data_IF_146561704346
#
_entry.id   IF_146561704346
#
_cell.length_a   1.000
_cell.length_b   1.000
_cell.length_c   1.000
_cell.angle_alpha   90.00
_cell.angle_beta   90.00
_cell.angle_gamma   90.00
#
_symmetry.space_group_name_H-M   'P 1'
#
loop_
_entity.id
_entity.type
_entity.pdbx_description
1 polymer ?
#
# COMPACT_ATOMS: atom_id res chain seq x y z
N UNK A 1 48.63 -4.96 -5.36
CA UNK A 1 47.32 -4.20 -5.00
C UNK A 1 46.55 -4.47 -6.20
N UNK A 2 45.64 -5.44 -6.46
CA UNK A 2 44.77 -5.72 -7.05
C UNK A 2 43.70 -4.54 -7.44
N UNK A 3 43.75 -3.93 -8.28
CA UNK A 3 42.45 -3.24 -8.77
C UNK A 3 40.91 -3.79 -8.28
N UNK A 4 40.14 -3.14 -7.30
CA UNK A 4 39.01 -3.43 -7.31
C UNK A 4 38.06 -4.15 -8.56
N UNK A 5 37.16 -4.91 -9.11
CA UNK A 5 36.65 -4.86 -10.29
C UNK A 5 35.52 -3.57 -10.58
N UNK A 6 35.96 -2.79 -11.17
CA UNK A 6 35.30 -2.08 -11.33
C UNK A 6 33.26 -2.65 -11.74
N UNK A 7 32.58 -2.66 -10.90
CA UNK A 7 31.18 -2.84 -10.67
C UNK A 7 30.73 -1.71 -11.86
N UNK A 8 30.69 -2.19 -13.27
CA UNK A 8 29.84 -1.71 -14.46
C UNK A 8 28.44 -1.38 -14.13
N UNK A 9 27.44 -0.22 -13.64
CA UNK A 9 26.32 0.07 -13.18
C UNK A 9 25.49 -0.98 -14.12
N UNK A 10 24.59 -1.37 -13.72
CA UNK A 10 23.97 -2.16 -14.51
C UNK A 10 23.11 -1.40 -15.39
N UNK A 11 23.55 -1.92 -16.90
CA UNK A 11 22.20 -1.11 -17.75
C UNK A 11 20.95 -1.34 -17.01
N UNK A 12 20.02 -0.05 -17.51
CA UNK A 12 19.05 0.25 -16.95
C UNK A 12 17.88 -0.15 -18.25
N UNK A 13 18.23 -1.49 -17.20
CA UNK A 13 17.04 -3.08 -17.80
C UNK A 13 15.64 -2.43 -17.73
N UNK A 14 14.74 -2.30 -18.31
CA UNK A 14 13.30 -1.78 -18.51
C UNK A 14 12.40 -2.85 -17.93
N UNK A 15 13.11 -3.72 -17.76
CA UNK A 15 12.33 -5.28 -17.62
C UNK A 15 12.19 -5.17 -15.68
N UNK A 16 13.72 -4.74 -15.27
CA UNK A 16 13.83 -4.56 -13.87
C UNK A 16 13.36 -3.60 -13.12
N UNK A 17 13.25 -2.44 -13.85
CA UNK A 17 12.07 -1.01 -13.40
C UNK A 17 10.53 -1.76 -13.47
N UNK A 18 10.23 -2.56 -14.09
CA UNK A 18 8.43 -3.06 -14.69
C UNK A 18 8.19 -3.96 -13.39
N UNK A 19 9.30 -4.94 -12.92
CA UNK A 19 9.18 -5.99 -11.79
C UNK A 19 9.11 -4.99 -10.89
N UNK A 20 10.30 -3.90 -10.42
CA UNK A 20 10.30 -3.68 -9.06
C UNK A 20 8.95 -2.84 -8.63
N UNK A 21 7.87 -1.59 -9.58
CA UNK A 21 6.71 -1.08 -9.56
C UNK A 21 6.05 -2.77 -9.32
N UNK A 22 5.77 -3.59 -9.91
CA UNK A 22 5.16 -4.65 -9.75
C UNK A 22 4.82 -5.06 -8.16
N UNK A 23 6.40 -5.42 -8.14
CA UNK A 23 6.90 -5.58 -6.65
C UNK A 23 5.81 -4.73 -5.77
N UNK A 24 6.64 -3.36 -5.56
CA UNK A 24 6.04 -2.51 -4.75
C UNK A 24 4.43 -2.92 -4.49
N UNK A 25 4.16 -2.66 -6.05
CA UNK A 25 2.46 -2.66 -5.81
C UNK A 25 1.52 -3.57 -5.35
N UNK A 26 2.40 -5.09 -5.40
CA UNK A 26 1.62 -5.92 -4.54
C UNK A 26 1.93 -6.25 -3.13
N UNK A 27 3.61 -5.52 -2.39
CA UNK A 27 3.68 -5.42 -1.07
C UNK A 27 2.69 -4.29 -0.32
N UNK A 28 2.61 -3.05 -1.29
CA UNK A 28 1.13 -2.14 -0.85
C UNK A 28 0.36 -3.13 -0.83
N UNK A 29 -0.37 -3.34 -1.61
CA UNK A 29 -1.25 -4.15 -1.80
C UNK A 29 -2.13 -4.61 -0.59
N UNK A 30 -0.63 -5.88 -0.51
CA UNK A 30 -0.79 -7.17 0.96
C UNK A 30 -0.71 -6.01 2.39
N UNK A 31 -0.28 -4.97 2.20
CA UNK A 31 -0.20 -4.57 3.65
C UNK A 31 -1.63 -3.51 3.70
N UNK A 32 -2.11 -3.19 2.85
CA UNK A 32 -3.45 -2.43 2.98
C UNK A 32 -4.01 -3.43 3.51
N UNK A 33 -4.35 -4.40 2.77
CA UNK A 33 -5.91 -5.73 3.08
C UNK A 33 -5.88 -6.32 4.55
N UNK A 34 -3.85 -6.22 5.26
CA UNK A 34 -3.78 -6.52 6.43
C UNK A 34 -4.31 -5.67 7.28
N UNK A 35 -3.97 -4.25 7.32
CA UNK A 35 -4.47 -3.19 7.75
C UNK A 35 -5.69 -3.01 7.91
N UNK A 36 -6.69 -3.15 6.56
CA UNK A 36 -7.75 -3.14 7.06
C UNK A 36 -8.65 -4.56 7.48
N UNK A 37 -8.21 -5.50 7.46
CA UNK A 37 -8.75 -6.72 8.27
C UNK A 37 -8.60 -6.63 9.86
N UNK A 38 -6.97 -5.50 9.79
CA UNK A 38 -6.87 -5.32 11.54
C UNK A 38 -8.08 -3.57 12.35
N UNK A 39 -8.34 -3.13 11.44
CA UNK A 39 -9.06 -1.76 11.89
C UNK A 39 -10.70 -2.43 11.53
N UNK A 40 -10.78 -3.33 10.49
CA UNK A 40 -12.06 -4.22 10.83
C UNK A 40 -12.62 -4.78 11.86
N UNK A 41 -11.65 -5.42 12.37
CA UNK A 41 -11.55 -6.11 13.41
C UNK A 41 -11.93 -5.56 14.91
N UNK A 42 -10.89 -3.96 14.82
CA UNK A 42 -11.48 -3.28 15.76
C UNK A 42 -12.86 -2.40 15.95
N UNK A 43 -12.85 -2.09 14.85
CA UNK A 43 -14.93 -1.55 14.30
C UNK A 43 -15.64 -2.79 14.45
N UNK A 44 -15.12 -3.96 14.72
CA UNK A 44 -16.24 -4.85 15.09
C UNK A 44 -16.22 -5.20 17.28
N UNK A 45 -15.22 -5.15 17.41
CA UNK A 45 -14.73 -5.09 18.71
C UNK A 45 -15.75 -3.87 19.82
N UNK A 46 -15.00 -2.61 19.22
CA UNK A 46 -16.01 -1.59 19.79
C UNK A 46 -17.28 -1.48 19.49
N UNK A 47 -18.01 -2.20 18.69
CA UNK A 47 -19.55 -2.73 18.40
C UNK A 47 -19.99 -1.45 17.79
N UNK A 48 -18.99 -0.48 16.72
CA UNK A 48 -19.13 0.88 16.04
C UNK A 48 -20.41 0.35 14.95
N UNK A 49 -21.72 0.44 14.94
CA UNK A 49 -22.57 0.58 14.03
C UNK A 49 -22.69 1.61 13.31
N UNK A 50 -22.96 1.15 12.03
CA UNK A 50 -23.72 2.09 11.07
C UNK A 50 -22.56 2.81 10.10
N UNK A 51 -23.02 4.20 10.21
CA UNK A 51 -22.11 5.69 9.90
C UNK A 51 -20.30 5.46 10.60
N UNK A 52 -20.49 5.09 11.99
CA UNK A 52 -19.34 4.95 12.30
C UNK A 52 -18.19 4.19 11.91
N UNK A 53 -18.43 2.87 11.44
CA UNK A 53 -18.05 1.76 10.93
C UNK A 53 -17.04 2.02 9.63
N UNK A 54 -18.14 2.36 8.93
CA UNK A 54 -17.89 3.24 7.50
C UNK A 54 -16.81 4.43 7.44
N UNK A 55 -17.21 5.64 8.55
CA UNK A 55 -16.07 6.64 8.44
C UNK A 55 -14.78 6.22 9.30
N UNK A 56 -14.54 5.13 9.84
CA UNK A 56 -13.31 4.51 10.27
C UNK A 56 -12.61 4.09 9.42
N UNK A 57 -12.91 3.39 7.96
CA UNK A 57 -12.99 2.80 7.05
C UNK A 57 -12.12 3.56 6.07
N UNK A 58 -12.41 5.24 5.99
CA UNK A 58 -12.33 6.27 5.33
C UNK A 58 -10.99 6.84 6.43
N UNK A 59 -11.28 6.60 7.58
CA UNK A 59 -10.01 7.44 8.25
C UNK A 59 -8.36 6.13 7.70
N UNK A 60 -9.14 5.19 7.84
CA UNK A 60 -7.87 4.28 7.78
C UNK A 60 -7.20 4.11 6.48
N UNK A 61 -7.83 4.21 5.12
CA UNK A 61 -7.71 4.75 3.85
C UNK A 61 -6.44 6.05 3.71
N UNK A 62 -6.83 6.86 4.76
CA UNK A 62 -6.11 8.02 4.93
C UNK A 62 -5.24 7.53 5.45
N UNK A 63 -5.01 7.34 6.53
CA UNK A 63 -3.81 6.90 6.83
C UNK A 63 -2.30 5.54 6.41
N UNK A 64 -3.61 4.76 5.98
CA UNK A 64 -2.59 3.70 5.16
C UNK A 64 -2.01 4.70 4.20
N UNK A 65 -2.60 5.33 3.17
CA UNK A 65 -2.27 5.92 2.21
C UNK A 65 -1.40 6.90 2.89
N UNK A 66 -1.50 7.79 3.83
CA UNK A 66 -0.23 9.18 4.09
C UNK A 66 1.09 8.23 4.77
N UNK A 67 0.95 6.92 5.15
CA UNK A 67 1.88 5.95 5.85
C UNK A 67 2.72 5.78 4.27
N UNK A 68 2.15 5.36 3.45
CA UNK A 68 2.49 4.93 1.87
C UNK A 68 3.67 6.10 1.29
N UNK A 69 2.82 7.58 1.46
CA UNK A 69 3.67 8.00 1.14
C UNK A 69 4.81 8.98 1.29
N UNK A 70 4.62 8.44 2.86
CA UNK A 70 5.88 9.20 3.74
C UNK A 70 7.36 8.21 3.79
N UNK A 71 6.58 6.89 3.68
CA UNK A 71 7.78 5.79 2.92
C UNK A 71 8.33 5.58 2.01
N UNK A 72 7.51 6.67 1.07
CA UNK A 72 8.15 6.81 -0.56
C UNK A 72 8.96 8.25 -0.49
N UNK A 73 8.64 9.08 0.47
CA UNK A 73 9.93 10.24 0.65
C UNK A 73 9.43 11.38 0.31
N UNK A 74 8.00 11.12 -0.30
CA UNK A 74 7.07 12.09 -1.32
C UNK A 74 6.94 11.72 -2.33
N UNK A 75 7.85 10.72 -2.91
CA UNK A 75 8.41 10.52 -4.75
C UNK A 75 7.44 9.45 -5.13
N UNK A 76 6.55 9.45 -4.88
CA UNK A 76 5.55 8.26 -5.21
C UNK A 76 5.59 8.36 -6.37
N UNK A 77 5.83 9.34 -7.30
CA UNK A 77 5.86 9.24 -8.91
C UNK A 77 6.83 8.53 -9.51
N UNK A 78 8.47 8.09 -9.00
CA UNK A 78 9.52 7.13 -8.44
C UNK A 78 9.08 5.97 -8.82
N UNK A 79 8.08 5.02 -8.00
CA UNK A 79 7.80 4.24 -7.39
C UNK A 79 6.54 3.14 -7.60
N UNK A 80 5.57 4.14 -8.14
CA UNK A 80 4.47 4.09 -8.77
C UNK A 80 4.13 4.80 -9.94
N UNK A 81 3.20 4.12 -11.03
CA UNK A 81 2.55 4.50 -12.09
C UNK A 81 1.76 5.92 -11.40
N UNK A 82 0.87 5.95 -10.60
CA UNK A 82 0.27 7.37 -9.90
C UNK A 82 0.11 7.65 -8.62
N UNK A 83 -0.09 8.48 -8.49
CA UNK A 83 -0.20 8.67 -6.52
C UNK A 83 -1.77 8.44 -6.62
N UNK A 84 -2.61 8.41 -7.43
CA UNK A 84 -4.47 7.96 -7.06
C UNK A 84 -3.73 6.41 -7.14
N UNK A 85 -3.35 5.76 -7.54
CA UNK A 85 -3.29 4.45 -7.63
C UNK A 85 -2.57 3.60 -6.00
N UNK A 86 -1.89 4.84 -5.14
CA UNK A 86 -1.23 4.36 -4.26
C UNK A 86 -2.40 4.82 -2.96
N UNK A 87 -3.71 5.06 -3.62
CA UNK A 87 -4.86 5.26 -2.65
C UNK A 87 -5.86 4.10 -3.11
N UNK A 88 -6.30 4.29 -4.33
CA UNK A 88 -7.55 3.65 -4.73
C UNK A 88 -6.70 2.55 -5.79
N UNK A 89 -5.37 1.62 -5.33
CA UNK A 89 -5.47 0.66 -6.01
C UNK A 89 -5.67 -0.58 -4.90
N UNK A 90 -6.56 -1.83 -5.51
CA UNK A 90 -7.35 -2.22 -4.63
C UNK A 90 -8.21 -1.78 -3.58
N UNK A 91 -9.01 -0.44 -3.81
CA UNK A 91 -10.09 -0.41 -2.52
C UNK A 91 -11.20 -1.34 -2.31
N UNK A 92 -11.88 -1.71 -3.58
CA UNK A 92 -12.69 -2.83 -3.98
C UNK A 92 -12.06 -3.93 -3.02
N UNK A 93 -11.01 -4.43 -2.96
CA UNK A 93 -10.98 -5.84 -2.04
C UNK A 93 -10.46 -5.34 -0.89
N UNK A 94 -9.84 -4.02 -0.06
CA UNK A 94 -9.76 -3.72 0.81
C UNK A 94 -11.01 -3.29 1.61
N UNK A 95 -11.76 -2.71 1.24
CA UNK A 95 -13.29 -3.02 1.24
C UNK A 95 -14.11 -3.84 1.51
N UNK A 96 -13.98 -4.89 0.45
CA UNK A 96 -15.01 -6.20 1.16
C UNK A 96 -13.78 -6.82 2.47
N UNK A 97 -12.24 -6.77 2.06
CA UNK A 97 -11.96 -7.32 3.67
C UNK A 97 -12.03 -6.72 4.93
N UNK A 98 -12.67 -5.35 4.75
CA UNK A 98 -13.37 -4.57 5.89
C UNK A 98 -14.66 -5.40 6.69
N UNK A 99 -14.94 -5.36 5.63
CA UNK A 99 -16.89 -5.88 5.90
C UNK A 99 -16.72 -6.56 6.58
N UNK A 100 -16.06 -7.83 5.79
CA UNK A 100 -15.71 -9.24 6.03
C UNK A 100 -15.38 -9.64 7.19
N UNK A 101 -14.83 -8.53 8.20
CA UNK A 101 -13.92 -8.52 9.37
C UNK A 101 -14.73 -7.67 9.82
N UNK A 102 -15.53 -6.91 10.14
CA UNK A 102 -16.72 -5.41 10.79
C UNK A 102 -17.48 -6.44 10.81
N UNK A 103 -18.46 -7.41 10.09
CA UNK A 103 -19.87 -8.28 10.67
C UNK A 103 -19.22 -9.03 11.26
#
# INVERSE_FOLDING_TARGET
MIPSPQRSAPPINSDHIAENIKHNTILSSKIKIALSCLFGLFAGLLKLNGLFGLALFFINLFIIGSLIIIKCNFKEKNYFPSTFSVFAGNLSMTFGSFLFVWT
#
